data_IF_896469916893
#
_entry.id   IF_896469916893
#
_cell.length_a   1.000
_cell.length_b   1.000
_cell.length_c   1.000
_cell.angle_alpha   90.00
_cell.angle_beta   90.00
_cell.angle_gamma   90.00
#
_symmetry.space_group_name_H-M   'P 1'
#
loop_
_entity.id
_entity.type
_entity.pdbx_description
1 polymer ?
#
# COMPACT_ATOMS: atom_id res chain seq x y z
N UNK A 1 23.31 -62.30 2.67
CA UNK A 1 23.66 -61.52 1.56
C UNK A 1 22.15 -60.61 1.86
N UNK A 2 20.85 -61.16 2.45
CA UNK A 2 19.75 -60.01 2.63
C UNK A 2 20.20 -58.60 3.12
N UNK A 3 20.48 -58.25 4.10
CA UNK A 3 21.07 -57.22 4.84
C UNK A 3 21.94 -56.37 4.02
N UNK A 4 22.45 -57.23 2.83
CA UNK A 4 23.46 -55.82 2.14
C UNK A 4 22.64 -55.12 0.90
N UNK A 5 21.58 -56.51 0.66
CA UNK A 5 20.61 -55.83 0.14
C UNK A 5 19.57 -54.30 0.58
N UNK A 6 19.41 -54.79 1.53
CA UNK A 6 18.48 -53.59 2.56
C UNK A 6 19.18 -52.33 2.44
N UNK A 7 20.21 -52.67 3.01
CA UNK A 7 21.05 -51.61 3.46
C UNK A 7 21.68 -50.29 1.94
N UNK A 8 21.47 -51.15 0.37
CA UNK A 8 22.08 -50.74 -0.55
C UNK A 8 20.57 -49.98 -0.96
N UNK A 9 19.55 -50.61 -1.20
CA UNK A 9 18.14 -49.99 -1.16
C UNK A 9 18.07 -48.68 -0.47
N UNK A 10 18.43 -48.71 0.66
CA UNK A 10 18.41 -47.50 1.84
C UNK A 10 19.20 -46.06 1.76
N UNK A 11 20.21 -46.37 0.75
CA UNK A 11 21.14 -45.86 0.52
C UNK A 11 20.86 -45.55 -1.18
N UNK A 12 20.15 -46.10 -1.67
CA UNK A 12 19.73 -45.32 -3.43
C UNK A 12 18.65 -44.60 -3.13
N UNK A 13 17.68 -45.17 -2.11
CA UNK A 13 16.39 -44.08 -1.53
C UNK A 13 17.05 -42.67 -0.99
N UNK A 14 18.03 -42.57 -0.10
CA UNK A 14 18.59 -41.68 0.21
C UNK A 14 19.02 -40.47 -0.57
N UNK A 15 19.40 -41.36 -1.53
CA UNK A 15 19.96 -40.75 -3.11
C UNK A 15 19.10 -39.99 -3.52
N UNK A 16 18.36 -41.20 -3.57
CA UNK A 16 16.88 -40.26 -5.15
C UNK A 16 16.83 -39.08 -4.14
N UNK A 17 16.19 -38.90 -2.75
CA UNK A 17 15.37 -37.94 -1.88
C UNK A 17 16.89 -36.70 -1.55
N UNK A 18 17.33 -37.02 -2.08
CA UNK A 18 18.55 -35.78 -2.20
C UNK A 18 18.80 -35.14 -3.28
N UNK A 19 18.75 -36.27 -4.42
CA UNK A 19 18.54 -35.21 -6.09
C UNK A 19 17.15 -35.27 -6.12
N UNK A 20 15.77 -35.26 -5.83
CA UNK A 20 15.06 -34.70 -5.69
C UNK A 20 15.15 -33.03 -5.14
N UNK A 21 15.51 -33.14 -4.11
CA UNK A 21 15.49 -31.75 -3.19
C UNK A 21 16.36 -30.77 -4.20
N UNK A 22 17.62 -31.42 -4.85
CA UNK A 22 18.02 -30.31 -5.39
C UNK A 22 17.29 -30.27 -6.52
N UNK A 23 17.12 -31.09 -7.40
CA UNK A 23 15.99 -31.15 -8.43
C UNK A 23 15.19 -29.63 -8.04
N UNK A 24 14.55 -29.59 -7.36
CA UNK A 24 14.00 -28.60 -7.21
C UNK A 24 14.20 -27.03 -6.78
N UNK A 25 15.40 -27.11 -6.03
CA UNK A 25 16.36 -25.45 -6.02
C UNK A 25 16.71 -25.23 -7.16
N UNK A 26 17.02 -25.93 -7.76
CA UNK A 26 17.78 -26.29 -9.46
C UNK A 26 16.71 -25.37 -10.52
N UNK A 27 15.20 -25.66 -10.17
CA UNK A 27 14.83 -25.13 -11.17
C UNK A 27 14.31 -24.07 -10.50
N UNK A 28 14.17 -23.36 -9.29
CA UNK A 28 13.86 -22.38 -8.59
C UNK A 28 15.17 -21.72 -8.89
N UNK A 29 16.20 -21.65 -8.92
CA UNK A 29 17.34 -20.93 -9.52
C UNK A 29 17.55 -20.54 -10.93
N UNK A 30 16.38 -20.79 -11.85
CA UNK A 30 16.50 -20.38 -13.20
C UNK A 30 15.30 -19.44 -13.43
N UNK A 31 14.79 -19.21 -12.08
CA UNK A 31 13.17 -18.70 -12.12
C UNK A 31 13.43 -17.32 -11.73
N UNK A 32 12.47 -16.13 -12.24
CA UNK A 32 12.74 -14.61 -12.26
C UNK A 32 12.22 -14.44 -10.70
N UNK A 33 13.07 -13.46 -10.32
CA UNK A 33 12.41 -13.29 -8.90
C UNK A 33 11.21 -12.48 -8.84
N UNK A 34 10.35 -13.09 -7.63
CA UNK A 34 9.55 -12.45 -7.14
C UNK A 34 9.29 -11.36 -6.13
N UNK A 35 10.46 -11.37 -5.71
CA UNK A 35 10.49 -10.16 -4.54
C UNK A 35 10.65 -8.52 -5.25
N UNK A 36 10.26 -8.01 -4.85
CA UNK A 36 10.21 -6.62 -4.52
C UNK A 36 10.99 -5.74 -4.07
N UNK A 37 11.93 -5.46 -4.29
CA UNK A 37 13.09 -4.15 -3.95
C UNK A 37 12.46 -2.75 -3.24
N UNK A 38 12.01 -2.87 -2.44
CA UNK A 38 11.62 -1.68 -1.64
C UNK A 38 12.50 -0.96 -1.15
N UNK A 39 13.08 -0.10 -0.71
CA UNK A 39 12.02 1.15 -1.28
C UNK A 39 12.34 1.91 -2.75
N UNK A 40 13.31 1.25 -3.08
CA UNK A 40 13.51 1.45 -4.57
C UNK A 40 11.83 0.86 -6.28
N UNK A 41 11.60 -0.39 -5.37
CA UNK A 41 10.10 -0.74 -5.94
C UNK A 41 9.40 -0.34 -5.39
N UNK A 42 8.01 -0.02 -5.47
CA UNK A 42 7.00 -0.39 -4.58
C UNK A 42 5.44 -0.89 -5.60
N UNK A 43 5.13 -2.03 -4.63
CA UNK A 43 3.91 -2.64 -5.04
C UNK A 43 2.97 -1.70 -5.23
N UNK A 44 2.00 -1.17 -6.52
CA UNK A 44 1.03 -0.23 -6.54
C UNK A 44 -0.30 -1.11 -6.09
N UNK A 45 -0.80 -0.82 -5.44
CA UNK A 45 -1.87 -0.52 -4.64
C UNK A 45 -3.04 -0.50 -5.24
N UNK A 46 -3.81 -1.80 -5.15
CA UNK A 46 -5.71 -1.69 -5.83
C UNK A 46 -6.56 -0.57 -5.75
N UNK A 47 -7.11 0.01 -6.84
CA UNK A 47 -8.14 0.57 -6.58
C UNK A 47 -9.29 0.57 -5.29
N UNK A 48 -9.55 -0.59 -4.37
CA UNK A 48 -10.26 -0.58 -3.80
C UNK A 48 -8.77 -0.63 -2.32
N UNK A 49 -7.97 -0.38 -2.29
CA UNK A 49 -7.08 -0.43 -1.08
C UNK A 49 -7.30 0.78 0.11
N UNK A 50 -7.39 -0.11 0.98
CA UNK A 50 -7.62 1.22 2.32
C UNK A 50 -6.21 1.38 2.91
N UNK A 51 -5.58 2.44 2.12
CA UNK A 51 -4.74 3.63 2.55
C UNK A 51 -5.24 4.68 3.60
N UNK A 52 -4.43 5.73 3.89
CA UNK A 52 -4.46 6.70 4.84
C UNK A 52 -5.83 7.55 4.22
N UNK A 53 -6.75 7.79 4.59
CA UNK A 53 -7.58 8.48 4.82
C UNK A 53 -7.70 10.26 4.32
N UNK A 54 -8.34 10.79 3.37
CA UNK A 54 -8.28 11.87 2.82
C UNK A 54 -9.34 12.50 3.18
N UNK A 55 -9.24 13.69 3.56
CA UNK A 55 -10.59 14.59 4.03
C UNK A 55 -10.90 15.78 3.23
N UNK A 56 -11.63 16.30 2.85
CA UNK A 56 -12.20 17.57 1.93
C UNK A 56 -12.94 18.37 2.98
N UNK A 57 -11.86 19.78 3.77
CA UNK A 57 -12.67 20.30 4.77
C UNK A 57 -13.89 21.25 3.91
N UNK A 58 -13.83 21.75 3.12
CA UNK A 58 -15.53 22.29 2.57
C UNK A 58 -16.38 21.62 2.08
N UNK A 59 -16.43 20.37 1.95
CA UNK A 59 -17.71 19.21 1.92
C UNK A 59 -18.09 19.06 3.19
N UNK A 60 -17.64 19.10 4.05
CA UNK A 60 -17.71 18.70 5.39
C UNK A 60 -19.13 18.99 6.09
N UNK A 61 -20.07 18.81 6.77
CA UNK A 61 -21.48 19.71 7.12
C UNK A 61 -21.15 18.77 9.00
N UNK A 62 -20.49 18.78 9.36
CA UNK A 62 -19.98 18.33 10.77
C UNK A 62 -21.33 17.38 11.18
N UNK A 63 -21.34 16.32 10.27
CA UNK A 63 -22.92 15.64 10.94
C UNK A 63 -22.58 14.59 11.86
N UNK A 64 -21.20 14.19 12.27
CA UNK A 64 -20.76 13.18 13.33
C UNK A 64 -21.22 11.95 12.51
N UNK A 65 -21.54 11.50 11.87
CA UNK A 65 -21.75 10.33 11.04
C UNK A 65 -20.52 9.49 10.87
N UNK A 66 -19.50 9.99 10.86
CA UNK A 66 -17.93 9.09 10.53
C UNK A 66 -18.21 8.99 12.35
N UNK A 67 -17.85 9.65 13.11
CA UNK A 67 -18.07 9.28 14.68
C UNK A 67 -18.59 7.83 15.06
N UNK A 68 -20.34 8.21 14.98
CA UNK A 68 -21.15 7.01 15.51
C UNK A 68 -20.84 5.54 14.08
N UNK A 69 -20.30 5.85 12.95
CA UNK A 69 -20.49 4.13 12.20
C UNK A 69 -18.71 4.01 12.80
N UNK A 70 -17.87 4.89 13.54
CA UNK A 70 -16.38 4.15 13.77
C UNK A 70 -16.65 2.99 14.94
N UNK A 71 -16.25 2.11 14.61
CA UNK A 71 -16.16 0.50 16.10
C UNK A 71 -15.26 1.20 17.51
N UNK A 72 -14.53 1.99 17.40
CA UNK A 72 -13.87 2.54 18.21
C UNK A 72 -14.27 3.80 18.46
N UNK A 73 -15.06 4.70 17.69
CA UNK A 73 -15.32 6.21 17.87
C UNK A 73 -14.39 7.29 17.65
N UNK A 74 -13.44 6.61 16.95
CA UNK A 74 -11.96 7.38 16.71
C UNK A 74 -12.05 8.98 16.19
N UNK A 75 -13.33 8.79 15.01
CA UNK A 75 -12.51 10.73 14.36
C UNK A 75 -13.16 11.46 15.75
N UNK A 76 -12.40 12.78 15.63
CA UNK A 76 -12.80 13.92 16.12
C UNK A 76 -13.45 14.83 15.62
N UNK A 77 -14.29 15.16 15.91
CA UNK A 77 -15.29 16.75 15.15
C UNK A 77 -15.34 17.51 16.28
N UNK A 78 -14.68 18.45 15.66
CA UNK A 78 -15.00 19.90 16.53
C UNK A 78 -15.84 21.23 15.99
N UNK A 79 -17.04 21.10 16.11
CA UNK A 79 -17.02 22.37 15.89
C UNK A 79 -18.45 23.28 16.68
N UNK A 80 -18.78 24.53 16.07
CA UNK A 80 -19.38 25.35 16.59
C UNK A 80 -20.84 25.52 16.04
N UNK A 81 -21.52 26.04 16.96
CA UNK A 81 -22.76 26.63 16.29
C UNK A 81 -22.90 27.94 16.51
N UNK A 82 -22.98 28.61 14.68
CA UNK A 82 -23.10 30.07 14.31
C UNK A 82 -24.25 30.29 14.92
N UNK A 83 -23.87 31.52 15.51
CA UNK A 83 -25.33 32.28 16.24
C UNK A 83 -26.20 32.71 15.01
N UNK A 84 -25.10 33.26 14.54
CA UNK A 84 -26.40 34.00 13.21
C UNK A 84 -26.93 33.38 12.07
N UNK A 85 -26.43 31.88 11.68
CA UNK A 85 -27.03 31.07 10.89
C UNK A 85 -27.19 29.87 11.13
N UNK A 86 -27.23 29.73 12.43
CA UNK A 86 -27.29 28.59 12.98
C UNK A 86 -27.20 27.31 12.11
N UNK A 87 -26.47 27.58 11.65
CA UNK A 87 -25.58 25.92 11.18
C UNK A 87 -24.25 25.97 12.16
N UNK A 88 -24.14 24.37 11.55
CA UNK A 88 -22.73 23.84 12.66
C UNK A 88 -21.45 24.59 11.53
N UNK A 89 -20.87 24.92 12.02
CA UNK A 89 -19.38 25.30 11.61
C UNK A 89 -18.14 24.64 12.16
N UNK A 90 -17.47 23.62 10.89
CA UNK A 90 -16.56 22.76 12.18
C UNK A 90 -14.68 23.90 12.40
N UNK A 91 -14.62 23.30 12.99
CA UNK A 91 -13.16 23.89 13.35
C UNK A 91 -12.32 23.28 13.28
N UNK A 92 -12.39 21.94 13.85
CA UNK A 92 -11.17 20.99 13.82
C UNK A 92 -12.17 19.66 12.89
N UNK A 93 -10.87 18.68 12.22
CA UNK A 93 -11.12 17.19 12.32
C UNK A 93 -10.50 16.54 12.48
N UNK A 94 -10.18 15.72 13.55
CA UNK A 94 -8.82 14.93 13.47
C UNK A 94 -8.84 13.54 13.60
N UNK A 95 -8.34 12.86 13.00
CA UNK A 95 -8.24 11.29 13.18
C UNK A 95 -6.86 10.53 13.49
N UNK A 96 -6.39 9.78 14.69
CA UNK A 96 -5.34 9.28 15.05
C UNK A 96 -5.17 7.51 14.62
N UNK A 97 -4.54 7.97 13.20
CA UNK A 97 -4.05 6.53 12.13
C UNK A 97 -2.97 5.37 13.52
N UNK A 98 -2.65 6.01 14.57
CA UNK A 98 -1.86 4.62 15.54
C UNK A 98 -2.90 4.00 16.34
N UNK A 99 -4.39 4.68 16.36
CA UNK A 99 -5.70 3.64 16.42
C UNK A 99 -6.09 3.36 15.66
N UNK A 100 -6.49 3.63 14.55
CA UNK A 100 -7.34 3.53 13.47
C UNK A 100 -7.30 2.32 12.78
N UNK A 101 -7.90 1.34 12.66
CA UNK A 101 -8.29 0.29 11.47
C UNK A 101 -8.17 0.26 10.03
N UNK A 102 -8.45 1.47 9.64
CA UNK A 102 -8.85 1.36 8.17
C UNK A 102 -9.97 0.56 7.99
N UNK A 103 -11.07 0.26 7.98
CA UNK A 103 -11.90 -0.50 8.11
C UNK A 103 -12.97 0.43 7.12
N UNK A 104 -12.40 1.51 6.40
CA UNK A 104 -13.44 2.32 5.54
C UNK A 104 -15.02 2.92 5.99
N UNK A 105 -15.43 2.45 7.02
CA UNK A 105 -16.91 2.57 7.19
C UNK A 105 -17.30 4.26 7.00
N UNK A 106 -16.35 5.16 7.97
CA UNK A 106 -16.37 6.65 7.93
C UNK A 106 -16.26 7.16 6.57
N UNK A 107 -15.67 6.64 5.75
CA UNK A 107 -15.74 7.09 4.25
C UNK A 107 -17.34 6.43 3.03
N UNK A 108 -17.43 5.20 3.56
CA UNK A 108 -18.76 4.41 2.80
C UNK A 108 -19.75 5.55 3.65
N UNK A 109 -20.09 6.13 4.58
CA UNK A 109 -21.31 6.08 5.29
C UNK A 109 -21.14 7.77 5.42
N UNK A 110 -20.49 8.82 4.95
CA UNK A 110 -20.61 9.82 4.39
C UNK A 110 -21.21 10.29 3.26
N UNK A 111 -22.23 11.49 4.36
CA UNK A 111 -23.21 11.97 2.83
C UNK A 111 -22.75 12.70 1.83
N UNK A 112 -21.55 13.43 2.41
CA UNK A 112 -21.25 14.93 1.88
C UNK A 112 -20.26 14.35 0.93
N UNK A 113 -19.23 12.54 0.92
CA UNK A 113 -18.20 12.09 0.40
C UNK A 113 -17.03 13.12 1.13
N UNK A 114 -17.36 13.24 1.85
CA UNK A 114 -16.21 14.20 2.38
C UNK A 114 -14.78 13.67 3.11
N UNK A 115 -15.23 12.51 2.74
CA UNK A 115 -13.51 11.34 3.24
C UNK A 115 -13.63 10.41 1.85
N UNK A 116 -11.94 10.15 1.61
CA UNK A 116 -12.11 9.56 0.83
C UNK A 116 -10.66 8.08 1.44
N UNK A 117 -10.41 7.47 0.81
CA UNK A 117 -9.42 6.27 0.61
C UNK A 117 -8.16 6.66 -0.18
N UNK A 118 -6.90 6.61 0.05
CA UNK A 118 -5.71 7.11 -0.51
C UNK A 118 -5.46 5.89 -0.90
N UNK A 119 -3.98 5.43 -1.66
CA UNK A 119 -3.27 4.70 -2.41
C UNK A 119 -2.00 4.87 -1.10
N UNK A 120 -2.04 5.88 0.00
CA UNK A 120 -0.95 5.71 1.04
C UNK A 120 -1.23 4.94 2.33
N UNK A 121 0.27 4.21 2.11
CA UNK A 121 0.25 3.29 3.30
C UNK A 121 2.15 3.75 4.17
N UNK A 122 2.51 4.62 3.52
CA UNK A 122 4.01 4.59 4.06
C UNK A 122 3.53 5.68 5.30
N UNK A 123 3.16 5.52 6.63
CA UNK A 123 2.78 6.10 8.15
C UNK A 123 3.49 6.04 9.12
N UNK A 124 4.40 5.08 8.95
CA UNK A 124 5.27 4.76 9.75
C UNK A 124 6.26 6.14 10.34
N UNK A 125 6.05 6.46 11.78
CA UNK A 125 6.55 7.09 12.84
C UNK A 125 7.96 6.57 13.36
N UNK A 126 8.55 7.61 13.86
CA UNK A 126 9.22 6.74 15.54
C UNK A 126 8.49 7.46 16.44
N UNK A 127 7.57 8.75 16.19
CA UNK A 127 7.01 9.05 17.51
C UNK A 127 5.11 8.99 16.86
N UNK A 128 4.64 8.20 18.10
CA UNK A 128 3.20 7.80 18.39
C UNK A 128 2.53 9.14 17.69
N UNK A 129 2.92 9.86 18.57
CA UNK A 129 1.83 11.55 18.69
C UNK A 129 1.87 11.85 16.77
N UNK A 130 3.02 11.67 16.03
CA UNK A 130 3.05 11.98 14.73
C UNK A 130 1.67 11.48 13.71
N UNK A 131 0.83 10.80 14.14
CA UNK A 131 0.14 9.74 13.58
C UNK A 131 -1.26 9.88 14.03
N UNK A 132 -1.57 11.26 14.92
CA UNK A 132 -2.42 11.97 14.79
C UNK A 132 -2.80 12.69 13.95
N UNK A 133 -3.41 13.41 13.28
CA UNK A 133 -3.60 13.88 11.60
C UNK A 133 -4.56 14.55 11.91
N UNK A 134 -4.61 16.26 11.94
CA UNK A 134 -5.52 17.29 11.78
C UNK A 134 -6.33 17.59 10.75
N UNK A 135 -7.09 18.62 10.38
CA UNK A 135 -7.65 18.75 9.13
C UNK A 135 -6.82 19.09 8.13
N UNK A 136 -5.47 19.88 8.55
CA UNK A 136 -4.61 20.28 7.54
C UNK A 136 -3.67 19.22 7.02
N UNK A 137 -3.63 18.05 7.94
CA UNK A 137 -2.60 17.05 7.66
C UNK A 137 -3.57 15.93 6.46
N UNK A 138 -4.60 15.72 7.10
CA UNK A 138 -5.74 14.86 6.61
C UNK A 138 -6.15 15.39 5.08
N UNK A 139 -5.80 16.87 4.49
CA UNK A 139 -5.76 17.31 3.42
C UNK A 139 -5.22 17.72 2.30
N UNK A 140 -3.93 17.11 3.01
CA UNK A 140 -2.61 16.87 1.93
C UNK A 140 -2.88 15.50 1.03
N UNK A 141 -3.04 16.20 -0.06
CA UNK A 141 -2.66 15.16 -0.96
C UNK A 141 -1.80 14.07 -1.05
N UNK A 142 -2.28 12.72 -1.33
CA UNK A 142 -0.73 11.86 -0.95
C UNK A 142 0.18 12.58 -1.75
N UNK A 143 1.67 12.36 -1.65
CA UNK A 143 2.79 12.85 -2.31
C UNK A 143 2.58 11.97 -3.63
N UNK A 144 2.53 10.48 -3.49
CA UNK A 144 2.61 9.66 -4.64
C UNK A 144 2.03 9.50 -5.49
N UNK A 145 0.99 10.88 -5.69
CA UNK A 145 -0.20 10.38 -6.45
C UNK A 145 0.16 11.93 -7.58
N UNK A 146 0.77 13.07 -7.00
CA UNK A 146 0.98 14.37 -7.49
C UNK A 146 2.07 14.56 -7.80
N UNK A 147 3.22 14.27 -7.62
CA UNK A 147 4.54 14.64 -7.53
C UNK A 147 5.52 14.03 -8.36
N UNK A 148 4.68 12.62 -8.56
CA UNK A 148 5.77 11.52 -9.76
C UNK A 148 5.00 11.48 -11.06
N UNK A 149 5.64 11.77 -12.15
CA UNK A 149 4.60 11.52 -13.30
C UNK A 149 4.97 10.55 -13.64
N UNK A 150 5.61 9.11 -13.58
CA UNK A 150 5.64 7.73 -13.41
C UNK A 150 4.83 7.26 -13.12
N UNK A 151 3.96 7.78 -11.76
CA UNK A 151 3.03 6.58 -11.19
C UNK A 151 1.70 7.46 -11.87
N UNK A 152 1.65 8.71 -12.45
CA UNK A 152 0.49 8.92 -13.24
C UNK A 152 0.15 7.95 -14.55
N UNK A 153 1.34 7.84 -15.40
CA UNK A 153 1.68 6.73 -16.29
C UNK A 153 1.30 5.19 -15.86
N UNK A 154 1.51 5.33 -14.83
CA UNK A 154 1.52 3.69 -14.09
C UNK A 154 -0.21 3.58 -13.37
N UNK A 155 -0.94 4.42 -13.62
CA UNK A 155 -2.28 4.65 -13.17
C UNK A 155 -3.16 4.62 -14.11
N UNK A 156 -2.70 4.94 -15.46
CA UNK A 156 -2.90 4.73 -16.95
C UNK A 156 -2.59 3.47 -17.46
N UNK A 157 -1.97 2.59 -16.36
CA UNK A 157 -1.58 1.03 -17.28
C UNK A 157 -2.36 0.29 -16.19
N UNK A 158 -2.77 0.87 -14.40
CA UNK A 158 -3.68 0.02 -14.40
C UNK A 158 -5.10 -0.54 -14.64
N UNK A 159 -5.44 0.32 -15.72
CA UNK A 159 -6.28 0.42 -16.45
C UNK A 159 -6.38 -0.53 -17.62
N UNK A 160 -5.48 -2.01 -17.46
CA UNK A 160 -5.91 -3.04 -18.21
C UNK A 160 -7.30 -3.92 -17.50
N UNK A 161 -7.64 -3.89 -18.82
CA UNK A 161 -9.09 -4.64 -18.81
C UNK A 161 -9.10 -6.31 -17.79
N UNK A 162 -10.29 -6.36 -16.81
CA UNK A 162 -10.36 -7.06 -16.01
C UNK A 162 -10.34 -8.71 -16.40
N UNK A 163 -8.92 -9.07 -16.20
CA UNK A 163 -8.60 -10.22 -16.85
C UNK A 163 -7.44 -10.82 -16.70
N UNK A 164 -6.31 -10.12 -16.65
CA UNK A 164 -5.21 -10.50 -17.18
C UNK A 164 -3.96 -10.28 -16.27
N UNK A 165 -4.59 -9.49 -15.11
CA UNK A 165 -3.45 -9.12 -13.87
C UNK A 165 -3.31 -10.18 -13.15
N UNK A 166 -2.77 -11.33 -13.25
CA UNK A 166 -1.76 -11.99 -12.60
C UNK A 166 -0.52 -10.78 -12.15
N UNK A 167 0.16 -10.87 -10.74
CA UNK A 167 1.26 -9.99 -10.65
C UNK A 167 2.34 -10.72 -11.06
N UNK A 168 1.86 -11.82 -11.71
CA UNK A 168 3.70 -12.44 -12.11
C UNK A 168 3.47 -12.47 -13.64
N UNK A 169 2.71 -12.06 -14.80
CA UNK A 169 2.52 -11.77 -15.83
C UNK A 169 2.79 -10.55 -16.41
N UNK A 170 3.36 -9.63 -15.69
CA UNK A 170 4.12 -8.33 -16.50
C UNK A 170 5.05 -8.86 -17.69
N UNK A 171 4.29 -9.37 -18.94
CA UNK A 171 5.08 -9.67 -20.17
C UNK A 171 6.53 -8.14 -20.10
N UNK A 172 7.74 -9.10 -19.98
CA UNK A 172 9.08 -8.32 -20.10
C UNK A 172 8.83 -7.42 -21.92
N UNK A 173 7.84 -7.76 -22.34
CA UNK A 173 7.76 -6.98 -23.63
C UNK A 173 7.23 -5.19 -23.36
N UNK A 174 6.75 -4.69 -22.16
CA UNK A 174 6.14 -3.72 -21.78
C UNK A 174 7.77 -2.71 -21.74
N UNK A 175 8.38 -1.81 -22.88
CA UNK A 175 9.61 -1.32 -22.44
C UNK A 175 9.25 -0.15 -21.05
N UNK A 176 8.26 0.21 -20.76
CA UNK A 176 7.90 0.83 -19.68
C UNK A 176 8.57 0.11 -18.48
N UNK A 177 7.93 -1.40 -18.21
CA UNK A 177 8.09 -1.83 -16.94
C UNK A 177 9.77 -2.11 -16.74
N UNK A 178 10.67 -1.73 -16.54
CA UNK A 178 12.00 -1.93 -16.18
C UNK A 178 12.89 -0.85 -16.24
N UNK A 179 13.30 0.32 -16.77
CA UNK A 179 13.76 1.57 -16.81
C UNK A 179 13.72 2.73 -15.92
N UNK A 180 14.45 2.20 -14.75
CA UNK A 180 14.90 3.57 -13.70
C UNK A 180 14.63 4.59 -14.16
N UNK A 181 13.67 5.67 -13.98
CA UNK A 181 14.25 7.06 -14.04
C UNK A 181 15.59 7.74 -14.09
N UNK A 182 15.57 8.16 -14.88
CA UNK A 182 17.39 8.32 -15.12
C UNK A 182 17.88 9.27 -13.88
N UNK A 183 16.91 10.09 -13.19
CA UNK A 183 17.33 10.37 -12.20
C UNK A 183 17.58 9.74 -10.98
N UNK A 184 17.04 8.53 -10.96
CA UNK A 184 17.44 7.27 -9.73
C UNK A 184 18.96 6.82 -10.65
N UNK A 185 19.02 6.63 -11.50
CA UNK A 185 20.48 6.24 -12.23
C UNK A 185 21.21 7.04 -11.59
N UNK A 186 21.25 8.40 -11.60
CA UNK A 186 22.03 9.47 -11.61
C UNK A 186 22.52 9.84 -9.74
N UNK A 187 21.45 9.21 -9.01
CA UNK A 187 21.26 8.92 -7.82
C UNK A 187 22.56 8.22 -7.06
N UNK A 188 22.18 7.15 -8.03
CA UNK A 188 23.04 5.76 -7.09
C UNK A 188 24.44 5.58 -7.58
N UNK A 189 24.89 6.20 -8.78
CA UNK A 189 26.00 6.79 -9.46
C UNK A 189 27.03 7.70 -8.96
N UNK A 190 26.27 8.59 -8.22
CA UNK A 190 26.36 9.76 -7.12
C UNK A 190 26.31 9.72 -6.05
N UNK A 191 26.22 8.06 -4.99
CA UNK A 191 26.27 8.02 -3.95
C UNK A 191 27.94 6.65 -3.60
N UNK A 192 28.66 6.73 -4.83
CA UNK A 192 29.58 6.00 -4.54
C UNK A 192 31.02 6.44 -4.39
N UNK A 193 30.99 7.73 -4.04
CA UNK A 193 32.40 8.72 -4.01
C UNK A 193 32.16 9.09 -2.94
N UNK A 194 32.18 8.59 -1.48
CA UNK A 194 32.43 8.99 -0.27
C UNK A 194 32.87 8.29 0.43
#
# INVERSE_FOLDING_TARGET
MKQVFDYLKEIKDAAKYLLQGFSVTLSHMGRRPVTVQYPYEKLIPSERYRGRIHYEFDKCIACEVCVRVCPINLPVVDWVMNKETKKKELRNYSIDFGACIFCGNCVEYCPTNCLSMTEEYELATFDRHNLNYDNVALGRLPTNVTSNPAVRSLRELTYLPKGEMDPHTVKDSDPRVGKLPSEVLEWMTSGTNN
#
